data_IF_239897213532
#
_entry.id   IF_239897213532
#
_cell.length_a   1.000
_cell.length_b   1.000
_cell.length_c   1.000
_cell.angle_alpha   90.00
_cell.angle_beta   90.00
_cell.angle_gamma   90.00
#
_symmetry.space_group_name_H-M   'P 1'
#
loop_
_entity.id
_entity.type
_entity.pdbx_description
1 polymer ?
#
# COMPACT_ATOMS: atom_id res chain seq x y z
N UNK A 1 -9.28 4.82 -9.39
CA UNK A 1 -7.53 5.50 -9.54
C UNK A 1 -7.14 4.56 -8.56
N UNK A 2 -5.62 4.16 -8.87
CA UNK A 2 -5.29 3.42 -8.32
C UNK A 2 -4.45 4.09 -7.40
N UNK A 3 -4.11 3.51 -5.70
CA UNK A 3 -3.39 4.15 -5.37
C UNK A 3 -2.14 2.88 -4.81
N UNK A 4 -1.15 3.15 -4.04
CA UNK A 4 -0.43 1.79 -3.51
C UNK A 4 -0.29 1.96 -1.93
N UNK A 5 -0.24 0.66 -1.18
CA UNK A 5 0.20 0.41 0.13
C UNK A 5 1.28 -0.68 0.32
N UNK A 6 2.67 -0.34 1.35
CA UNK A 6 3.41 -0.95 1.42
C UNK A 6 3.38 -1.63 2.47
N UNK A 7 3.80 -3.48 2.50
CA UNK A 7 3.23 -4.21 3.59
C UNK A 7 4.50 -5.27 3.42
N UNK A 8 5.00 -5.53 4.60
CA UNK A 8 5.83 -6.92 4.83
C UNK A 8 4.93 -7.84 4.05
N UNK A 9 5.29 -8.92 3.50
CA UNK A 9 4.54 -9.88 2.76
C UNK A 9 4.01 -10.80 3.50
N UNK A 10 4.58 -11.31 4.68
CA UNK A 10 4.39 -12.46 5.75
C UNK A 10 3.08 -11.73 6.23
N UNK A 11 2.92 -10.14 6.73
CA UNK A 11 2.23 -10.18 7.42
C UNK A 11 0.94 -9.83 6.46
N UNK A 12 1.24 -9.38 5.49
CA UNK A 12 -0.43 -9.23 4.77
C UNK A 12 -0.96 -11.18 4.69
N UNK A 13 -0.01 -11.88 4.31
CA UNK A 13 -0.26 -13.03 4.47
C UNK A 13 -1.18 -13.41 5.54
N UNK A 14 -0.77 -13.26 6.41
CA UNK A 14 -1.87 -13.50 7.75
C UNK A 14 -3.43 -12.74 8.21
N UNK A 15 -3.28 -11.51 7.26
CA UNK A 15 -4.79 -10.61 7.03
C UNK A 15 -5.72 -11.52 5.92
N UNK A 16 -5.51 -12.21 5.13
CA UNK A 16 -5.96 -12.67 3.95
C UNK A 16 -7.22 -13.29 4.22
N UNK A 17 -7.59 -14.37 5.56
CA UNK A 17 -8.46 -14.99 6.13
C UNK A 17 -9.39 -13.81 6.72
N UNK A 18 -8.72 -12.44 7.19
CA UNK A 18 -9.62 -12.08 7.94
C UNK A 18 -10.65 -11.10 7.37
N UNK A 19 -11.82 -10.86 7.50
CA UNK A 19 -12.67 -9.86 6.90
C UNK A 19 -12.57 -8.87 6.12
N UNK A 20 -11.54 -7.92 7.04
CA UNK A 20 -10.87 -6.73 5.93
C UNK A 20 -9.48 -6.60 6.50
N UNK A 21 -8.23 -6.14 5.34
CA UNK A 21 -6.86 -5.96 5.77
C UNK A 21 -6.89 -4.36 7.15
N UNK A 22 -5.57 -4.90 8.05
CA UNK A 22 -5.90 -4.00 8.49
C UNK A 22 -4.23 -4.06 8.98
N UNK A 23 -3.47 -3.25 8.48
CA UNK A 23 -2.08 -2.96 8.84
C UNK A 23 -1.53 -2.35 10.20
N UNK A 24 -0.55 -3.06 10.59
CA UNK A 24 0.06 -2.85 11.79
C UNK A 24 0.22 -1.56 12.82
N UNK A 25 0.55 -0.21 11.94
CA UNK A 25 0.18 0.49 12.52
C UNK A 25 -1.39 1.49 13.05
N UNK A 26 -2.22 0.98 11.68
CA UNK A 26 -3.99 0.96 12.19
C UNK A 26 -3.85 1.27 13.77
N UNK A 27 -3.63 0.66 14.35
CA UNK A 27 -3.73 0.25 15.73
C UNK A 27 -3.88 1.75 16.60
N UNK A 28 -2.43 2.28 16.07
CA UNK A 28 -2.16 3.82 16.41
C UNK A 28 -2.44 4.64 16.44
N UNK A 29 -2.72 4.55 14.40
CA UNK A 29 -2.82 5.80 13.56
C UNK A 29 -4.31 6.10 13.61
N UNK A 30 -5.54 4.72 13.25
CA UNK A 30 -6.42 5.10 13.34
C UNK A 30 -6.75 4.73 11.45
N UNK A 31 -5.82 5.05 10.37
CA UNK A 31 -6.09 4.98 9.18
C UNK A 31 -4.80 4.16 8.73
N UNK A 32 -5.45 3.61 7.03
CA UNK A 32 -3.90 2.97 6.53
C UNK A 32 -3.34 4.23 5.36
N UNK A 33 -2.39 4.00 5.47
CA UNK A 33 -0.79 4.82 4.89
C UNK A 33 -0.96 4.82 3.60
N UNK A 34 -1.60 5.47 2.24
CA UNK A 34 -1.21 4.94 0.93
C UNK A 34 -0.20 6.14 0.37
N UNK A 35 -0.15 5.54 -0.75
CA UNK A 35 0.72 6.75 -2.23
C UNK A 35 0.01 6.75 -3.38
N UNK A 36 -0.54 8.08 -3.84
CA UNK A 36 -1.35 7.82 -5.23
C UNK A 36 0.11 7.47 -6.25
N UNK A 37 1.27 8.46 -6.18
CA UNK A 37 1.77 7.77 -7.50
C UNK A 37 2.65 6.86 -6.94
N UNK A 38 3.31 6.24 -7.94
CA UNK A 38 4.36 5.20 -8.07
C UNK A 38 5.68 5.53 -7.41
N UNK A 39 6.55 6.87 -8.44
CA UNK A 39 7.34 7.27 -7.65
C UNK A 39 7.53 7.90 -6.28
N UNK A 40 6.40 8.54 -5.67
CA UNK A 40 6.39 8.63 -4.32
C UNK A 40 5.97 7.70 -3.50
N UNK A 41 5.45 6.45 -3.99
CA UNK A 41 5.49 5.30 -3.05
C UNK A 41 6.85 4.31 -2.85
N UNK A 42 7.92 4.88 -3.77
CA UNK A 42 8.82 4.39 -3.63
C UNK A 42 9.78 5.17 -2.79
N UNK A 43 10.03 6.62 -3.15
CA UNK A 43 10.31 7.76 -2.38
C UNK A 43 9.64 7.05 -0.83
N UNK A 44 8.67 7.17 -0.08
CA UNK A 44 8.01 6.85 1.03
C UNK A 44 8.66 5.69 1.88
N UNK A 45 8.68 4.40 0.77
CA UNK A 45 9.50 3.48 1.15
C UNK A 45 10.58 3.16 1.39
N UNK A 46 11.73 3.71 0.96
CA UNK A 46 12.94 3.69 1.04
C UNK A 46 13.00 4.89 2.39
N UNK A 47 12.42 5.77 2.42
CA UNK A 47 12.67 7.14 3.51
C UNK A 47 12.39 6.24 4.96
N UNK A 48 11.03 5.12 4.94
CA UNK A 48 10.74 4.58 6.62
C UNK A 48 10.99 3.32 6.45
N UNK A 49 11.33 2.04 5.02
CA UNK A 49 11.23 0.84 5.31
C UNK A 49 12.37 0.04 4.45
N UNK A 50 13.32 1.04 4.40
CA UNK A 50 14.55 0.51 3.57
C UNK A 50 15.36 -0.20 4.40
N UNK A 51 14.96 0.07 5.96
CA UNK A 51 16.09 -0.68 6.90
C UNK A 51 15.50 -2.06 7.12
N UNK A 52 13.60 -2.29 7.16
CA UNK A 52 13.39 -3.34 6.99
C UNK A 52 13.66 -4.67 6.86
N UNK A 53 13.83 -5.93 6.78
CA UNK A 53 14.85 -7.10 6.21
C UNK A 53 13.30 -7.42 5.97
N UNK A 54 13.41 -9.00 5.23
CA UNK A 54 12.45 -9.46 4.33
C UNK A 54 11.76 -8.92 3.20
N UNK A 55 10.63 -9.95 2.58
CA UNK A 55 9.87 -9.33 1.79
C UNK A 55 8.93 -8.66 2.24
N UNK A 56 8.90 -7.57 0.97
CA UNK A 56 7.46 -6.36 1.05
C UNK A 56 6.73 -6.91 -0.05
N UNK A 57 5.44 -6.46 -0.05
CA UNK A 57 4.55 -6.22 -1.53
C UNK A 57 3.83 -4.65 -1.01
N UNK A 58 3.60 -4.69 -2.61
CA UNK A 58 2.81 -3.38 -2.87
C UNK A 58 1.37 -4.34 -3.39
N UNK A 59 0.65 -3.33 -2.07
CA UNK A 59 -0.68 -3.27 -2.71
C UNK A 59 -1.41 -2.89 -3.37
N UNK A 60 -2.17 -3.21 -4.63
CA UNK A 60 -2.64 -2.13 -6.07
C UNK A 60 -4.37 -2.25 -5.34
N UNK A 61 -4.83 -0.47 -4.83
CA UNK A 61 -5.94 -0.27 -4.09
C UNK A 61 -6.40 0.46 -5.73
N UNK A 62 -8.02 -0.32 -5.98
CA UNK A 62 -8.69 0.49 -6.42
C UNK A 62 -10.04 1.50 -4.97
N UNK A 63 -9.86 3.06 -5.54
CA UNK A 63 -10.57 3.80 -4.68
C UNK A 63 -11.81 3.63 -4.61
N UNK A 64 -12.93 3.28 -6.31
CA UNK A 64 -14.17 2.71 -6.50
C UNK A 64 -14.37 1.94 -5.57
N UNK A 65 -13.61 0.65 -5.36
CA UNK A 65 -14.21 -0.44 -4.45
C UNK A 65 -14.05 -0.19 -3.33
N UNK A 66 -13.26 0.98 -2.95
CA UNK A 66 -12.91 0.68 -1.21
C UNK A 66 -14.25 1.25 -0.62
N UNK A 67 -14.40 0.47 0.58
CA UNK A 67 -15.90 0.87 1.08
C UNK A 67 -15.63 1.80 2.45
N UNK A 68 -14.65 2.09 3.40
CA UNK A 68 -14.06 3.04 4.28
C UNK A 68 -14.13 3.99 3.65
N UNK A 69 -14.06 5.57 4.11
CA UNK A 69 -13.95 6.35 4.07
C UNK A 69 -11.94 6.60 3.03
N UNK A 70 -11.99 7.55 2.35
CA UNK A 70 -10.61 7.52 1.62
C UNK A 70 -10.23 9.62 1.90
N UNK A 71 -9.70 9.95 2.66
CA UNK A 71 -9.38 11.39 2.73
C UNK A 71 -7.98 11.98 2.86
N UNK A 72 -7.97 12.47 1.94
CA UNK A 72 -6.39 13.44 1.78
C UNK A 72 -5.86 14.27 2.88
N UNK A 73 -5.13 13.88 3.81
CA UNK A 73 -4.76 14.83 4.88
C UNK A 73 -3.61 15.72 4.72
N UNK A 74 -3.23 15.61 3.47
CA UNK A 74 -1.96 16.62 2.86
C UNK A 74 -2.46 17.87 1.90
N UNK A 75 -2.09 19.19 1.72
CA UNK A 75 -2.68 19.92 0.45
C UNK A 75 -2.59 19.30 -0.35
N UNK A 76 -1.15 18.73 -1.10
CA UNK A 76 -0.46 17.85 -2.45
C UNK A 76 -1.89 17.05 -2.92
N UNK A 77 -2.16 16.41 -1.68
CA UNK A 77 -2.79 15.58 -2.01
C UNK A 77 -2.69 14.08 -3.01
N UNK A 78 -1.28 13.96 -1.93
CA UNK A 78 -0.48 12.68 -2.29
C UNK A 78 -0.31 11.31 -1.88
N UNK A 79 -1.30 11.41 -0.63
CA UNK A 79 -1.35 10.57 0.60
C UNK A 79 -2.78 10.07 0.83
N UNK A 80 -3.21 9.66 0.20
CA UNK A 80 -4.78 9.11 1.19
C UNK A 80 -4.23 8.34 1.71
N UNK A 81 -5.80 8.27 2.97
CA UNK A 81 -5.62 7.60 3.83
C UNK A 81 -6.88 7.00 4.06
N UNK A 82 -7.43 5.58 4.47
CA UNK A 82 -8.13 5.04 4.25
C UNK A 82 -8.33 4.33 6.17
N UNK A 83 -9.73 5.40 6.26
CA UNK A 83 -10.14 5.55 7.54
C UNK A 83 -11.29 4.15 8.02
N UNK A 84 -10.58 2.93 8.22
CA UNK A 84 -11.31 2.10 8.05
C UNK A 84 -10.55 0.85 8.06
N UNK A 85 -10.97 -0.49 8.12
CA UNK A 85 -9.81 -1.98 7.21
C UNK A 85 -10.90 -1.91 5.85
N UNK A 86 -9.84 -2.41 5.42
CA UNK A 86 -9.63 -2.12 3.91
C UNK A 86 -10.43 -3.58 3.31
N UNK A 87 -11.62 -3.53 2.20
CA UNK A 87 -12.41 -4.53 2.10
C UNK A 87 -11.32 -5.76 0.67
N UNK A 88 -11.32 -6.82 0.91
CA UNK A 88 -10.12 -7.39 0.21
C UNK A 88 -10.22 -7.31 -1.33
N UNK A 89 -11.71 -7.16 -1.69
CA UNK A 89 -12.10 -7.19 -3.26
C UNK A 89 -11.35 -5.19 -4.20
N UNK A 90 -10.97 -4.21 -2.71
CA UNK A 90 -10.72 -3.31 -3.53
C UNK A 90 -9.18 -3.65 -4.11
N UNK A 91 -8.23 -4.66 -3.42
CA UNK A 91 -6.60 -4.69 -3.64
C UNK A 91 -6.95 -5.44 -4.89
N UNK A 92 -6.38 -4.93 -6.03
CA UNK A 92 -6.84 -5.58 -7.28
C UNK A 92 -5.62 -5.98 -8.06
N UNK A 93 -4.21 -6.02 -7.05
CA UNK A 93 -3.43 -6.82 -7.45
C UNK A 93 -1.98 -6.61 -6.12
N UNK A 94 -1.27 -7.29 -5.89
CA UNK A 94 -0.41 -7.81 -5.62
C UNK A 94 1.21 -8.09 -5.88
N UNK A 95 1.82 -7.04 -5.83
CA UNK A 95 3.01 -7.22 -6.62
C UNK A 95 4.41 -7.38 -5.15
N UNK A 96 5.59 -8.30 -5.58
CA UNK A 96 6.34 -8.24 -4.39
C UNK A 96 7.21 -6.68 -4.56
N UNK A 97 7.37 -5.76 -4.05
CA UNK A 97 8.19 -4.88 -3.61
C UNK A 97 9.64 -4.72 -3.80
N UNK A 98 10.17 -5.46 -4.96
CA UNK A 98 11.64 -5.58 -5.50
C UNK A 98 12.33 -3.96 -4.96
N UNK A 99 13.82 -4.63 -4.97
CA UNK A 99 14.73 -3.91 -4.19
C UNK A 99 15.96 -4.11 -5.41
N UNK A 100 16.80 -2.96 -5.17
CA UNK A 100 17.91 -2.69 -5.89
C UNK A 100 19.04 -3.40 -5.70
N UNK A 101 20.04 -3.55 -5.97
CA UNK A 101 21.26 -4.31 -5.22
C UNK A 101 21.69 -3.36 -3.83
N UNK A 102 21.57 -2.18 -3.57
CA UNK A 102 21.92 -1.33 -2.51
C UNK A 102 20.60 -1.44 -1.74
N UNK A 103 19.93 -2.43 -1.87
CA UNK A 103 18.66 -2.57 -0.91
C UNK A 103 17.49 -1.24 -0.82
N UNK A 104 17.34 -0.51 -2.11
CA UNK A 104 16.56 0.31 -2.25
C UNK A 104 15.45 -0.25 -3.05
N UNK A 105 14.00 0.43 -2.46
CA UNK A 105 12.94 -0.01 -3.36
C UNK A 105 12.64 0.28 -4.86
N UNK A 106 12.15 -0.54 -5.48
CA UNK A 106 11.86 -0.01 -6.62
C UNK A 106 10.30 0.76 -6.93
N UNK A 107 9.71 1.23 -7.72
CA UNK A 107 8.78 1.77 -8.05
C UNK A 107 7.75 0.63 -8.01
N UNK A 108 6.51 0.55 -7.47
CA UNK A 108 5.62 -0.63 -8.50
C UNK A 108 5.34 -0.13 -9.56
N UNK A 109 5.28 -1.18 -10.16
CA UNK A 109 4.94 -1.36 -11.97
C UNK A 109 3.79 -0.74 -12.11
N UNK A 110 3.52 -0.41 -13.14
CA UNK A 110 1.95 0.04 -13.50
C UNK A 110 1.29 -1.21 -14.49
N UNK A 111 -0.25 -1.57 -13.50
CA UNK A 111 -0.82 -2.29 -14.24
C UNK A 111 -0.99 -2.43 -15.38
N UNK A 112 -1.10 -3.39 -16.24
CA UNK A 112 -1.37 -3.20 -17.81
C UNK A 112 -3.24 -4.01 -17.52
N UNK A 113 -4.32 -2.63 -18.03
CA UNK A 113 -5.41 -3.01 -18.24
C UNK A 113 -5.60 -3.46 -19.10
N UNK A 114 -6.31 -5.09 -19.80
CA UNK A 114 -6.52 -5.44 -20.91
C UNK A 114 -7.88 -5.01 -20.83
N UNK A 115 -8.37 -4.49 -21.91
CA UNK A 115 -10.07 -4.13 -22.06
C UNK A 115 -10.28 -5.89 -22.79
#
# INVERSE_FOLDING_TARGET
MIIYHLVPKRFYEQQIKNAVYLPKPFAHDGFIHCTKRADEMARVANQFYKQERGPHVYLYIDTRRVKAKIQYDDAARQYPHIYGGLNHDAIVAIRLAQRDPYGDFLPPEKLEIRD
#
